data_IF_857021564363
#
_entry.id   IF_857021564363
#
_cell.length_a   1.000
_cell.length_b   1.000
_cell.length_c   1.000
_cell.angle_alpha   90.00
_cell.angle_beta   90.00
_cell.angle_gamma   90.00
#
_symmetry.space_group_name_H-M   'P 1'
#
loop_
_entity.id
_entity.type
_entity.pdbx_description
1 polymer ?
#
# COMPACT_ATOMS: atom_id res chain seq x y z
N UNK A 1 5.65 -4.24 -27.96
CA UNK A 1 4.09 -3.81 -28.41
C UNK A 1 4.07 -4.89 -29.30
N UNK A 2 3.04 -5.76 -28.24
CA UNK A 2 2.23 -6.89 -29.46
C UNK A 2 1.05 -6.19 -30.44
N UNK A 3 0.90 -6.41 -31.52
CA UNK A 3 0.05 -6.19 -32.61
C UNK A 3 -0.96 -7.51 -32.38
N UNK A 4 -2.64 -6.93 -32.52
CA UNK A 4 -3.16 -7.90 -32.65
C UNK A 4 -3.51 -8.62 -34.33
N UNK A 5 -4.31 -9.07 -34.20
CA UNK A 5 -4.56 -10.16 -35.68
C UNK A 5 -4.55 -8.80 -36.38
N UNK A 6 -5.47 -7.73 -36.48
CA UNK A 6 -5.77 -6.54 -37.01
C UNK A 6 -5.21 -5.55 -36.76
N UNK A 7 -3.72 -5.36 -36.68
CA UNK A 7 -2.76 -4.60 -37.02
C UNK A 7 -3.05 -3.36 -35.71
N UNK A 8 -3.87 -3.61 -34.91
CA UNK A 8 -3.85 -2.63 -34.06
C UNK A 8 -2.89 -2.17 -32.58
N UNK A 9 -2.26 -1.37 -32.10
CA UNK A 9 -1.79 -1.60 -30.95
C UNK A 9 -2.41 -2.04 -30.03
N UNK A 10 -2.74 -3.13 -29.11
CA UNK A 10 -2.76 -3.98 -28.07
C UNK A 10 -1.91 -3.40 -27.13
N UNK A 11 -2.53 -2.21 -26.18
CA UNK A 11 -1.52 -1.73 -25.18
C UNK A 11 -2.24 -2.90 -24.13
N UNK A 12 -1.60 -3.90 -24.03
CA UNK A 12 -1.81 -4.62 -22.61
C UNK A 12 -1.60 -3.75 -21.56
N UNK A 13 -2.15 -3.03 -21.27
CA UNK A 13 -2.10 -2.00 -20.18
C UNK A 13 -2.63 -3.11 -18.57
N UNK A 14 -1.33 -3.21 -17.83
CA UNK A 14 -1.83 -4.21 -16.59
C UNK A 14 -2.96 -3.93 -16.00
N UNK A 15 -3.69 -4.34 -16.14
CA UNK A 15 -5.33 -3.92 -15.73
C UNK A 15 -5.78 -4.23 -14.45
N UNK A 16 -4.23 -4.66 -13.92
CA UNK A 16 -4.72 -4.34 -12.22
C UNK A 16 -4.59 -3.19 -11.79
N UNK A 17 -4.40 -2.19 -12.02
CA UNK A 17 -4.53 -0.86 -11.56
C UNK A 17 -5.87 0.01 -11.45
N UNK A 18 -6.97 -0.69 -12.44
CA UNK A 18 -8.64 -0.25 -13.01
C UNK A 18 -9.13 0.23 -11.73
N UNK A 19 -8.98 -1.15 -10.73
CA UNK A 19 -10.07 -1.22 -9.79
C UNK A 19 -10.05 -0.08 -8.89
N UNK A 20 -8.47 0.25 -8.44
CA UNK A 20 -8.80 1.36 -7.32
C UNK A 20 -9.94 3.12 -8.07
N UNK A 21 -9.75 3.57 -9.11
CA UNK A 21 -10.37 4.34 -9.24
C UNK A 21 -11.97 4.07 -9.56
N UNK A 22 -12.25 2.80 -9.19
CA UNK A 22 -13.44 2.26 -9.23
C UNK A 22 -14.43 2.28 -7.41
N UNK A 23 -13.36 2.85 -6.17
CA UNK A 23 -13.72 2.72 -5.15
C UNK A 23 -14.68 4.11 -4.79
N UNK A 24 -15.57 4.18 -4.15
CA UNK A 24 -16.86 4.70 -3.99
C UNK A 24 -16.08 5.98 -3.22
N UNK A 25 -15.91 5.67 -2.10
CA UNK A 25 -15.30 6.75 -1.22
C UNK A 25 -13.80 7.29 -1.94
N UNK A 26 -14.13 8.75 -2.17
CA UNK A 26 -13.13 9.74 -2.44
C UNK A 26 -12.29 9.67 -1.61
N UNK A 27 -12.31 9.92 -0.39
CA UNK A 27 -11.24 9.86 0.71
C UNK A 27 -9.88 8.69 0.46
N UNK A 28 -10.88 7.49 0.10
CA UNK A 28 -9.89 6.02 0.74
C UNK A 28 -9.65 5.26 -0.43
N UNK A 29 -10.24 6.44 -2.01
CA UNK A 29 -9.42 6.39 -3.48
C UNK A 29 -7.98 6.97 -3.13
N UNK A 30 -7.90 8.43 -2.89
CA UNK A 30 -6.76 9.17 -2.84
C UNK A 30 -5.85 8.67 -1.70
N UNK A 31 -6.24 7.61 -1.06
CA UNK A 31 -5.71 7.16 -0.19
C UNK A 31 -4.55 6.03 -0.49
N UNK A 32 -5.17 5.39 -1.44
CA UNK A 32 -4.90 4.15 -2.09
C UNK A 32 -3.94 4.62 -3.59
N UNK A 33 -4.48 5.42 -3.76
CA UNK A 33 -3.83 6.20 -5.04
C UNK A 33 -2.45 6.89 -4.88
N UNK A 34 -2.31 7.52 -3.31
CA UNK A 34 -1.06 8.08 -3.05
C UNK A 34 0.07 7.09 -2.71
N UNK A 35 -0.33 5.71 -2.51
CA UNK A 35 0.32 4.82 -2.59
C UNK A 35 0.70 3.74 -3.85
N UNK A 36 -0.02 3.78 -4.64
CA UNK A 36 0.07 3.16 -6.00
C UNK A 36 0.68 4.01 -7.10
N UNK A 37 1.12 5.46 -6.93
CA UNK A 37 1.48 6.60 -7.50
C UNK A 37 2.69 7.06 -6.86
N UNK A 38 3.20 6.37 -6.13
CA UNK A 38 4.78 6.64 -5.35
C UNK A 38 4.77 8.31 -4.64
N UNK A 39 3.05 8.50 -4.51
CA UNK A 39 2.69 9.80 -3.63
C UNK A 39 2.76 9.98 -1.98
N UNK A 40 3.65 8.88 -1.72
CA UNK A 40 3.78 8.15 -0.29
C UNK A 40 4.55 8.49 0.26
N UNK A 41 4.99 9.00 1.76
CA UNK A 41 6.10 9.18 2.83
C UNK A 41 6.81 7.96 3.17
N UNK A 42 6.99 6.76 2.48
CA UNK A 42 8.03 5.63 3.27
C UNK A 42 9.01 6.40 2.59
N UNK A 43 10.13 5.73 2.77
CA UNK A 43 11.92 6.11 3.10
C UNK A 43 11.81 5.62 1.41
N UNK A 44 11.60 4.54 0.61
CA UNK A 44 11.85 3.90 -0.79
C UNK A 44 11.72 5.31 -2.16
N UNK A 45 10.64 6.38 -1.39
CA UNK A 45 10.25 7.69 -2.25
C UNK A 45 10.85 8.79 -1.92
N UNK A 46 10.68 8.86 -0.47
CA UNK A 46 11.57 10.09 0.32
C UNK A 46 12.89 10.43 0.34
N UNK A 47 13.38 9.08 0.32
CA UNK A 47 14.81 9.18 -0.33
C UNK A 47 15.36 8.83 -1.43
N UNK A 48 14.33 9.00 -2.18
CA UNK A 48 14.63 8.93 -3.63
C UNK A 48 15.55 10.25 -4.15
N UNK A 49 15.21 11.38 -4.10
CA UNK A 49 15.19 12.36 -4.90
C UNK A 49 16.04 13.45 -3.85
N UNK A 50 16.67 14.61 -4.23
CA UNK A 50 17.22 15.82 -3.65
C UNK A 50 17.82 15.67 -2.83
N UNK A 51 18.38 16.85 -1.77
CA UNK A 51 18.97 16.81 -0.32
C UNK A 51 18.83 15.59 0.51
N UNK A 52 18.11 15.14 0.58
CA UNK A 52 17.61 13.94 1.25
C UNK A 52 17.47 12.69 0.60
N UNK A 53 18.61 12.38 -0.64
CA UNK A 53 18.81 11.12 -1.42
C UNK A 53 19.82 9.76 -0.52
N UNK A 54 19.45 9.12 -0.18
CA UNK A 54 20.22 8.09 0.18
C UNK A 54 20.32 6.70 -0.84
N UNK A 55 21.10 6.06 -0.82
CA UNK A 55 21.30 4.47 -1.41
C UNK A 55 19.44 3.62 -0.79
N UNK A 56 19.18 3.07 -2.01
CA UNK A 56 18.17 2.35 -1.95
C UNK A 56 18.32 1.48 -0.66
N UNK A 57 19.19 0.51 -0.16
CA UNK A 57 19.42 0.34 1.11
C UNK A 57 19.39 0.69 2.46
N UNK A 58 19.68 2.01 2.18
CA UNK A 58 19.63 3.14 3.62
C UNK A 58 18.21 3.49 3.74
N UNK A 59 17.34 3.15 3.06
CA UNK A 59 16.26 3.83 3.01
C UNK A 59 15.11 2.80 4.04
N UNK A 60 15.87 2.52 4.99
CA UNK A 60 15.46 1.71 6.25
C UNK A 60 13.61 2.16 6.60
N UNK A 61 13.05 0.78 7.00
CA UNK A 61 11.45 0.88 7.64
C UNK A 61 12.30 1.80 8.89
N UNK A 62 11.01 2.62 9.15
CA UNK A 62 10.94 3.66 10.26
C UNK A 62 11.05 3.23 11.80
N UNK A 63 10.09 2.13 11.21
CA UNK A 63 9.27 0.82 12.43
C UNK A 63 10.32 -0.24 12.60
N UNK A 64 10.63 -0.89 11.81
CA UNK A 64 11.55 -1.71 12.43
C UNK A 64 13.06 -2.04 12.21
N UNK A 65 13.90 -0.83 11.49
CA UNK A 65 14.87 -0.26 10.92
C UNK A 65 15.35 -1.37 10.32
N UNK A 66 14.62 -2.86 9.66
CA UNK A 66 15.40 -3.64 9.20
C UNK A 66 15.73 -4.04 7.74
N UNK A 67 14.83 -3.80 6.97
CA UNK A 67 14.34 -3.60 5.43
C UNK A 67 14.17 -2.37 4.63
N UNK A 68 13.93 -2.07 3.68
CA UNK A 68 13.99 -0.96 2.64
C UNK A 68 12.42 -0.88 2.94
N UNK A 69 11.95 0.68 3.33
CA UNK A 69 10.61 1.14 3.64
C UNK A 69 9.86 1.45 2.37
N UNK A 70 9.17 0.29 1.86
CA UNK A 70 8.56 0.18 0.52
C UNK A 70 6.91 -0.09 1.44
N UNK A 71 5.82 0.33 0.43
CA UNK A 71 4.42 0.10 1.18
C UNK A 71 4.08 -1.87 1.27
N UNK A 72 4.57 -2.19 0.06
CA UNK A 72 4.23 -3.85 0.68
C UNK A 72 5.34 -4.64 2.13
N UNK A 73 6.35 -4.16 2.42
CA UNK A 73 6.79 -4.00 3.56
C UNK A 73 5.97 -3.54 4.67
N UNK A 74 5.80 -2.48 4.83
CA UNK A 74 4.86 -1.57 5.57
C UNK A 74 3.02 -2.52 5.77
N UNK A 75 2.68 -2.45 4.87
CA UNK A 75 1.31 -3.26 4.77
C UNK A 75 0.94 -4.83 5.38
N UNK A 76 2.10 -5.44 4.69
CA UNK A 76 2.09 -7.48 4.37
C UNK A 76 2.91 -7.56 5.67
N UNK A 77 4.47 -6.90 6.06
CA UNK A 77 4.75 -7.94 6.68
C UNK A 77 5.32 -7.35 7.74
N UNK A 78 5.65 -5.91 7.94
CA UNK A 78 5.90 -5.31 9.49
C UNK A 78 5.02 -5.67 10.68
N UNK A 79 6.04 -6.24 11.91
CA UNK A 79 4.82 -6.57 12.62
C UNK A 79 5.55 -5.85 13.93
N UNK A 80 6.53 -4.62 14.18
CA UNK A 80 6.78 -4.06 14.71
C UNK A 80 5.68 -3.40 15.28
N UNK A 81 4.95 -2.59 14.94
CA UNK A 81 3.58 -1.65 15.31
C UNK A 81 2.47 -2.61 15.51
N UNK A 82 1.89 -2.85 16.60
CA UNK A 82 0.49 -4.18 16.93
C UNK A 82 -0.30 -3.05 16.92
N UNK A 83 -0.38 -2.12 15.98
CA UNK A 83 -1.40 -1.37 15.33
C UNK A 83 -1.92 -1.74 13.35
N UNK A 84 -0.33 -1.86 13.52
CA UNK A 84 -0.22 -2.63 11.86
C UNK A 84 -0.67 -4.15 11.91
N UNK A 85 -0.58 -4.58 12.59
CA UNK A 85 -0.36 -6.12 12.91
C UNK A 85 -2.20 -6.23 13.11
N UNK A 86 -2.45 -5.51 13.51
CA UNK A 86 -4.19 -5.61 13.69
C UNK A 86 -4.75 -5.20 12.19
N UNK A 87 -4.31 -4.20 11.83
CA UNK A 87 -5.31 -3.65 10.64
C UNK A 87 -5.04 -4.57 9.63
N UNK A 88 -4.20 -5.31 9.50
CA UNK A 88 -3.16 -6.78 8.67
C UNK A 88 -4.79 -7.84 8.80
N UNK A 89 -4.72 -7.97 10.13
CA UNK A 89 -5.55 -9.18 10.34
C UNK A 89 -6.84 -8.71 9.91
N UNK A 90 -7.29 -7.48 10.43
CA UNK A 90 -8.96 -7.20 9.95
C UNK A 90 -8.68 -7.09 8.13
N UNK A 91 -7.68 -6.75 7.40
CA UNK A 91 -7.67 -6.58 6.17
C UNK A 91 -8.25 -7.91 5.53
N UNK A 92 -7.05 -9.25 5.94
CA UNK A 92 -7.36 -10.56 5.47
C UNK A 92 -8.51 -11.27 5.98
N UNK A 93 -9.06 -10.60 7.03
CA UNK A 93 -10.14 -11.27 7.29
C UNK A 93 -11.31 -11.01 6.47
N UNK A 94 -11.42 -9.39 6.42
CA UNK A 94 -12.78 -8.68 5.25
C UNK A 94 -12.46 -9.38 4.03
N UNK A 95 -11.13 -9.59 3.50
CA UNK A 95 -11.06 -9.72 2.13
C UNK A 95 -10.99 -11.22 2.02
N UNK A 96 -10.80 -12.09 3.38
CA UNK A 96 -11.50 -13.27 2.93
C UNK A 96 -12.85 -13.87 3.14
N UNK A 97 -13.48 -12.48 3.32
CA UNK A 97 -15.10 -12.51 3.63
C UNK A 97 -15.55 -12.29 2.15
N UNK A 98 -14.96 -11.48 1.25
CA UNK A 98 -15.11 -10.77 0.43
C UNK A 98 -14.74 -11.68 -0.95
N UNK A 99 -14.29 -12.03 -0.89
CA UNK A 99 -13.03 -13.05 -1.96
C UNK A 99 -13.76 -14.58 -2.57
N UNK A 100 -14.00 -14.45 -3.46
CA UNK A 100 -14.25 -16.20 -3.47
C UNK A 100 -12.91 -17.20 -3.48
N UNK A 101 -13.32 -18.26 -3.14
CA UNK A 101 -12.29 -19.64 -3.06
C UNK A 101 -11.39 -19.23 -4.32
N UNK A 102 -11.62 -19.32 -5.73
CA UNK A 102 -10.72 -18.88 -6.51
C UNK A 102 -9.93 -17.82 -6.93
N UNK A 103 -10.54 -16.84 -5.97
CA UNK A 103 -9.86 -15.50 -5.93
C UNK A 103 -8.64 -15.76 -4.97
N UNK A 104 -9.06 -16.30 -3.50
CA UNK A 104 -7.92 -16.73 -2.41
C UNK A 104 -6.74 -17.15 -3.13
N UNK A 105 -7.15 -18.14 -3.97
CA UNK A 105 -6.08 -19.58 -4.32
C UNK A 105 -5.19 -18.28 -5.44
N UNK A 106 -5.63 -17.54 -6.29
CA UNK A 106 -5.30 -16.62 -7.12
C UNK A 106 -4.05 -15.45 -6.04
N UNK A 107 -5.07 -15.13 -5.57
CA UNK A 107 -4.03 -13.98 -4.46
C UNK A 107 -2.45 -14.75 -4.16
N UNK A 108 -3.03 -16.19 -3.61
CA UNK A 108 -2.23 -16.80 -2.35
C UNK A 108 -0.78 -17.40 -3.32
N UNK A 109 -1.40 -17.90 -4.45
CA UNK A 109 -0.17 -18.68 -5.64
C UNK A 109 0.82 -17.95 -6.16
N UNK A 110 1.06 -16.27 -5.44
CA UNK A 110 2.32 -15.59 -5.87
C UNK A 110 3.59 -16.03 -4.98
N UNK A 111 3.30 -17.12 -4.00
CA UNK A 111 4.97 -17.94 -4.49
C UNK A 111 5.40 -16.87 -2.96
N UNK A 112 5.17 -16.33 -1.72
CA UNK A 112 5.77 -15.62 -1.21
C UNK A 112 5.84 -14.30 -1.63
N UNK A 113 6.24 -13.85 -2.89
CA UNK A 113 6.96 -12.74 -3.54
C UNK A 113 5.69 -11.49 -3.13
N UNK A 114 6.18 -11.36 -1.76
CA UNK A 114 5.61 -9.89 -1.08
C UNK A 114 4.71 -8.58 -2.27
N UNK A 115 5.71 -8.30 -3.27
CA UNK A 115 5.01 -7.23 -4.26
C UNK A 115 4.10 -8.34 -5.29
N UNK A 116 4.46 -9.23 -5.58
CA UNK A 116 3.35 -9.83 -6.33
C UNK A 116 1.80 -9.85 -5.65
N UNK A 117 2.15 -10.23 -4.04
CA UNK A 117 1.26 -10.66 -3.10
C UNK A 117 0.03 -8.66 -3.47
N UNK A 118 1.05 -8.01 -3.09
CA UNK A 118 0.38 -7.17 -3.02
C UNK A 118 -0.40 -6.35 -4.03
N UNK A 119 0.27 -6.51 -5.57
CA UNK A 119 -0.26 -6.34 -6.76
C UNK A 119 -1.34 -7.12 -7.09
N UNK A 120 -1.54 -8.54 -6.49
CA UNK A 120 -2.63 -9.21 -6.78
C UNK A 120 -4.11 -8.67 -5.73
N UNK A 121 -3.69 -8.58 -4.40
CA UNK A 121 -4.41 -8.02 -3.39
C UNK A 121 -5.54 -6.35 -4.19
N UNK A 122 -4.26 -5.18 -4.69
CA UNK A 122 -4.62 -4.14 -5.75
C UNK A 122 -5.58 -4.37 -6.95
N UNK A 123 -5.53 -6.06 -7.56
CA UNK A 123 -6.08 -6.11 -8.40
C UNK A 123 -7.71 -6.45 -8.50
N UNK A 124 -7.40 -6.91 -7.19
CA UNK A 124 -9.09 -7.73 -7.08
C UNK A 124 -10.04 -6.88 -7.12
N UNK A 125 -11.44 -6.90 -7.40
CA UNK A 125 -12.19 -5.91 -7.57
C UNK A 125 -13.18 -6.07 -5.78
N UNK A 126 -12.89 -7.59 -5.92
CA UNK A 126 -13.80 -7.92 -4.27
C UNK A 126 -12.96 -7.21 -3.09
N UNK A 127 -11.81 -6.74 -3.43
CA UNK A 127 -10.98 -6.89 -2.41
C UNK A 127 -10.36 -4.93 -2.31
N UNK A 128 -10.40 -4.56 -3.67
CA UNK A 128 -9.61 -3.18 -3.38
C UNK A 128 -10.59 -1.98 -2.89
N UNK A 129 -11.67 -1.83 -2.55
CA UNK A 129 -12.53 -0.94 -1.69
C UNK A 129 -11.94 -1.12 -0.23
N UNK A 130 -11.86 -2.53 0.32
CA UNK A 130 -11.62 -2.37 1.82
C UNK A 130 -9.76 -2.31 1.60
N UNK A 131 -9.13 -2.82 0.84
CA UNK A 131 -7.68 -2.43 0.46
C UNK A 131 -7.60 -0.64 0.76
N UNK A 132 -8.48 -0.02 0.09
CA UNK A 132 -8.31 1.45 0.20
C UNK A 132 -8.72 1.73 1.56
N UNK A 133 -9.73 0.84 2.38
CA UNK A 133 -10.77 1.58 3.30
C UNK A 133 -9.22 1.50 4.82
N UNK A 134 -8.53 0.52 4.63
CA UNK A 134 -7.09 -0.01 5.48
C UNK A 134 -6.01 1.15 5.63
N UNK A 135 -6.45 1.57 3.87
CA UNK A 135 -5.05 2.69 3.77
C UNK A 135 -5.75 3.61 4.52
N UNK A 136 -6.80 4.37 4.39
CA UNK A 136 -7.19 5.23 4.90
C UNK A 136 -7.13 5.59 6.49
N UNK A 137 -7.53 4.22 6.77
CA UNK A 137 -7.42 4.09 8.52
C UNK A 137 -6.35 4.54 8.61
N UNK A 138 -5.06 3.77 8.51
CA UNK A 138 -3.36 4.26 8.41
C UNK A 138 -3.23 5.25 8.63
N UNK A 139 -3.53 5.78 7.44
CA UNK A 139 -3.44 7.86 7.30
C UNK A 139 -3.86 8.68 8.14
N UNK A 140 -5.29 7.99 8.85
CA UNK A 140 -5.98 9.16 9.69
C UNK A 140 -5.43 8.48 10.78
N UNK A 141 -5.01 7.26 11.66
CA UNK A 141 -4.42 7.51 12.92
C UNK A 141 -2.67 7.20 12.98
N UNK A 142 -2.43 7.60 11.77
CA UNK A 142 -1.01 8.31 11.96
C UNK A 142 -1.14 9.60 12.54
N UNK A 143 -2.32 10.24 11.59
CA UNK A 143 -2.41 11.85 11.88
C UNK A 143 -2.81 12.38 13.07
N UNK A 144 -3.67 10.94 14.14
CA UNK A 144 -4.04 11.13 15.29
C UNK A 144 -2.71 11.47 16.29
N UNK A 145 -1.19 10.79 15.63
CA UNK A 145 -0.32 10.14 16.44
C UNK A 145 0.66 11.00 16.33
N UNK A 146 0.53 12.03 15.34
CA UNK A 146 1.13 13.71 14.70
C UNK A 146 0.91 14.48 15.60
N UNK A 147 0.03 14.42 16.50
CA UNK A 147 -0.42 15.89 17.14
C UNK A 147 1.23 16.10 18.06
N UNK A 148 1.36 17.68 17.66
CA UNK A 148 2.22 18.15 18.02
C UNK A 148 2.40 18.23 19.50
N UNK A 149 3.92 17.24 20.20
CA UNK A 149 4.27 17.82 20.60
C UNK A 149 4.45 19.03 21.78
N UNK A 150 3.21 19.74 22.07
CA UNK A 150 3.09 21.03 22.53
C UNK A 150 4.80 21.82 22.97
N UNK A 151 5.10 22.67 22.61
CA UNK A 151 6.22 23.16 22.79
C UNK A 151 5.86 23.78 24.57
N UNK A 152 7.08 22.84 25.16
CA UNK A 152 6.90 23.47 26.89
C UNK A 152 7.32 24.84 26.64
N UNK A 153 6.51 25.58 26.95
CA UNK A 153 6.68 27.25 27.19
C UNK A 153 7.18 27.23 28.55
N UNK A 154 8.76 26.78 29.28
CA UNK A 154 9.27 27.31 30.26
C UNK A 154 8.76 29.17 30.57
N UNK A 155 7.78 29.63 31.13
CA UNK A 155 8.01 30.60 31.77
C UNK A 155 9.05 30.60 33.04
N UNK A 156 10.26 31.45 33.13
CA UNK A 156 10.97 31.57 33.99
C UNK A 156 10.08 33.22 34.13
#
# INVERSE_FOLDING_TARGET
>A
MEKDEDGGLTRTVPVFLRHYLKVANPAHRVALSQVLLSGHKYAVETGRRGKSYRARVDRTCRLCNQVVETPEHVWLECDVAGQLVQLRRDMVGDVGALCTPNELDWMTEADGDIVETMKRLVALRSAVSRVAQEQWRRKTGSEASEAPTAVRFTLG
#
